data_IF_598648110422
#
_entry.id   IF_598648110422
#
_cell.length_a   1.000
_cell.length_b   1.000
_cell.length_c   1.000
_cell.angle_alpha   90.00
_cell.angle_beta   90.00
_cell.angle_gamma   90.00
#
_symmetry.space_group_name_H-M   'P 1'
#
loop_
_entity.id
_entity.type
_entity.pdbx_description
1 polymer ?
#
# COMPACT_ATOMS: atom_id res chain seq x y z
N UNK A 1 -27.22 30.40 13.59
CA UNK A 1 -26.10 30.28 14.05
C UNK A 1 -24.97 30.69 13.05
N UNK A 2 -24.25 31.98 13.65
CA UNK A 2 -23.57 33.36 13.25
C UNK A 2 -22.34 32.46 12.30
N UNK A 3 -21.69 33.30 11.07
CA UNK A 3 -20.95 33.01 10.65
C UNK A 3 -19.64 32.67 11.48
N UNK A 4 -18.99 31.22 11.03
CA UNK A 4 -18.03 30.87 11.89
C UNK A 4 -16.67 32.12 11.33
N UNK A 5 -15.76 32.45 11.76
CA UNK A 5 -15.18 33.47 11.62
C UNK A 5 -13.85 32.97 10.60
N UNK A 6 -14.06 33.80 9.69
CA UNK A 6 -13.06 33.47 8.25
C UNK A 6 -11.63 32.90 8.78
N UNK A 7 -10.70 32.96 9.48
CA UNK A 7 -10.02 32.53 10.56
C UNK A 7 -10.41 30.90 10.82
N UNK A 8 -11.46 30.26 11.30
CA UNK A 8 -11.73 28.95 11.78
C UNK A 8 -11.84 28.79 10.46
N UNK A 9 -12.53 29.05 9.36
CA UNK A 9 -13.06 28.30 7.95
C UNK A 9 -11.82 27.95 7.41
N UNK A 10 -10.56 29.17 7.48
CA UNK A 10 -9.56 28.98 6.94
C UNK A 10 -8.71 27.74 7.38
N UNK A 11 -8.10 27.67 8.83
CA UNK A 11 -7.86 26.89 9.40
C UNK A 11 -8.01 25.66 9.31
N UNK A 12 -9.37 25.42 9.22
CA UNK A 12 -10.52 23.70 8.74
C UNK A 12 -9.91 23.43 7.33
N UNK A 13 -9.59 24.52 6.28
CA UNK A 13 -9.26 24.26 4.94
C UNK A 13 -8.05 23.57 4.91
N UNK A 14 -6.99 24.46 5.98
CA UNK A 14 -5.76 24.24 5.86
C UNK A 14 -5.85 22.70 6.45
N UNK A 15 -6.41 22.49 7.71
CA UNK A 15 -5.96 20.89 7.88
C UNK A 15 -6.73 20.24 7.31
N UNK A 16 -7.64 20.18 6.48
CA UNK A 16 -8.40 19.42 4.92
C UNK A 16 -6.96 19.08 4.51
N UNK A 17 -6.70 20.29 3.88
CA UNK A 17 -5.35 20.03 2.76
C UNK A 17 -4.24 19.17 3.41
N UNK A 18 -3.67 19.78 4.54
CA UNK A 18 -2.58 18.75 5.59
C UNK A 18 -3.05 16.96 5.45
N UNK A 19 -4.13 16.66 5.74
CA UNK A 19 -4.27 15.29 5.75
C UNK A 19 -4.44 14.75 4.23
N UNK A 20 -4.73 15.35 3.63
CA UNK A 20 -5.19 14.92 1.80
C UNK A 20 -3.60 14.93 1.34
N UNK A 21 -2.87 15.62 2.00
CA UNK A 21 -1.26 15.78 1.18
C UNK A 21 -0.69 14.28 2.29
N UNK A 22 -1.22 14.01 3.66
CA UNK A 22 -0.74 12.64 4.18
C UNK A 22 -1.31 11.32 3.71
N UNK A 23 -2.54 11.85 3.53
CA UNK A 23 -3.31 10.46 2.68
C UNK A 23 -2.76 10.32 1.23
N UNK A 24 -2.29 11.12 0.90
CA UNK A 24 -1.85 10.55 -0.44
C UNK A 24 0.07 10.49 -0.97
N UNK A 25 0.53 10.07 -0.05
CA UNK A 25 1.80 10.44 0.27
C UNK A 25 1.79 8.76 0.91
N UNK A 26 0.83 8.20 1.63
CA UNK A 26 0.97 6.99 2.32
C UNK A 26 0.41 5.51 1.15
N UNK A 27 -0.85 6.49 0.56
CA UNK A 27 -1.02 5.74 -0.81
C UNK A 27 -0.41 5.45 -1.62
N UNK A 28 1.11 6.51 -1.61
CA UNK A 28 2.03 6.16 -2.77
C UNK A 28 2.93 5.31 -2.10
N UNK A 29 3.33 5.29 -0.92
CA UNK A 29 4.27 4.21 -0.29
C UNK A 29 3.52 2.81 -0.16
N UNK A 30 2.32 2.60 0.14
CA UNK A 30 1.21 1.32 -0.20
C UNK A 30 1.72 0.86 -1.68
N UNK A 31 1.33 1.55 -2.79
CA UNK A 31 1.70 1.22 -4.01
C UNK A 31 2.81 0.79 -4.44
N UNK A 32 3.90 1.34 -4.02
CA UNK A 32 5.54 1.31 -3.50
C UNK A 32 5.78 -0.69 -3.44
N UNK A 33 5.27 -1.09 -2.39
CA UNK A 33 5.24 -1.59 -1.34
C UNK A 33 4.36 -3.03 -2.27
N UNK A 34 3.20 -2.58 -2.68
CA UNK A 34 2.83 -3.36 -3.67
C UNK A 34 3.02 -3.82 -4.92
N UNK A 35 3.69 -3.24 -5.71
CA UNK A 35 4.83 -3.68 -6.68
C UNK A 35 6.05 -4.17 -6.22
N UNK A 36 7.02 -3.93 -5.11
CA UNK A 36 7.72 -4.66 -4.70
C UNK A 36 7.35 -5.87 -3.91
N UNK A 37 6.14 -6.30 -3.85
CA UNK A 37 5.69 -7.42 -3.07
C UNK A 37 4.94 -8.56 -4.91
N UNK A 38 4.70 -8.00 -5.58
CA UNK A 38 4.83 -8.15 -7.17
C UNK A 38 5.79 -9.10 -7.80
N UNK A 39 6.91 -8.49 -7.44
CA UNK A 39 8.27 -8.59 -7.74
C UNK A 39 8.87 -9.90 -7.07
N UNK A 40 8.24 -9.76 -6.01
CA UNK A 40 8.73 -10.98 -5.23
C UNK A 40 7.82 -12.48 -5.75
N UNK A 41 6.72 -12.02 -5.62
CA UNK A 41 6.19 -13.25 -6.50
C UNK A 41 6.31 -13.72 -7.90
N UNK A 42 6.83 -13.27 -8.64
CA UNK A 42 7.38 -13.50 -9.90
C UNK A 42 8.59 -14.15 -10.02
N UNK A 43 9.85 -14.17 -8.69
CA UNK A 43 10.33 -14.95 -8.42
C UNK A 43 10.59 -16.16 -7.62
N UNK A 44 9.70 -16.38 -7.38
CA UNK A 44 9.23 -17.51 -6.17
C UNK A 44 8.70 -18.59 -6.99
N UNK A 45 9.27 -20.14 -7.16
CA UNK A 45 8.96 -21.27 -7.73
C UNK A 45 7.61 -21.66 -7.23
N UNK A 46 6.63 -20.89 -7.51
CA UNK A 46 5.21 -21.58 -7.29
C UNK A 46 4.44 -21.82 -9.00
N UNK A 47 4.12 -23.10 -8.89
CA UNK A 47 3.79 -23.37 -10.43
C UNK A 47 3.32 -22.12 -11.52
N UNK A 48 3.58 -22.30 -12.44
CA UNK A 48 2.48 -21.28 -13.56
C UNK A 48 1.54 -21.53 -14.24
N UNK A 49 0.37 -22.09 -13.78
CA UNK A 49 -0.74 -22.04 -14.03
C UNK A 49 -1.40 -20.81 -14.70
N UNK A 50 -1.77 -20.48 -15.89
CA UNK A 50 -2.25 -19.31 -15.94
C UNK A 50 -3.29 -18.97 -15.79
N UNK A 51 -4.05 -19.86 -14.79
CA UNK A 51 -5.46 -19.76 -13.88
C UNK A 51 -4.85 -19.90 -12.79
N UNK A 52 -3.50 -19.71 -12.04
CA UNK A 52 -3.21 -19.84 -10.53
C UNK A 52 -3.51 -18.18 -9.95
N UNK A 53 -4.63 -18.23 -9.32
CA UNK A 53 -4.87 -16.95 -8.76
C UNK A 53 -3.85 -16.20 -8.50
N UNK A 54 -3.53 -15.08 -7.84
CA UNK A 54 -2.61 -13.87 -7.43
C UNK A 54 -2.72 -14.51 -5.70
N UNK A 55 -1.25 -14.94 -5.29
CA UNK A 55 -0.70 -15.55 -3.89
C UNK A 55 -0.94 -14.59 -2.92
N UNK A 56 -2.05 -14.41 -2.14
CA UNK A 56 -1.79 -13.64 -0.94
C UNK A 56 -0.85 -12.89 -0.05
N UNK A 57 -1.07 -12.09 0.15
CA UNK A 57 0.53 -11.58 0.63
C UNK A 57 1.14 -12.15 2.32
N UNK A 58 0.17 -12.69 2.87
CA UNK A 58 1.05 -13.70 3.85
C UNK A 58 1.33 -14.71 3.02
N UNK A 59 1.15 -15.67 2.25
CA UNK A 59 1.39 -16.92 1.50
C UNK A 59 2.55 -16.17 0.28
N UNK A 60 2.83 -15.26 0.42
CA UNK A 60 3.93 -14.63 -0.63
C UNK A 60 5.16 -14.91 0.30
N UNK A 61 5.31 -13.84 1.49
CA UNK A 61 6.00 -13.49 2.46
C UNK A 61 6.71 -15.72 2.76
N UNK A 62 5.40 -16.16 3.72
CA UNK A 62 6.26 -17.68 4.07
C UNK A 62 7.03 -18.35 2.51
N UNK A 63 6.44 -17.93 1.67
CA UNK A 63 7.11 -19.08 0.29
C UNK A 63 8.34 -18.79 -0.21
N UNK A 64 8.24 -17.11 0.24
CA UNK A 64 9.88 -16.46 0.02
C UNK A 64 10.25 -17.14 0.95
N UNK A 65 10.04 -16.74 2.34
CA UNK A 65 11.29 -17.46 3.68
C UNK A 65 11.49 -18.88 3.56
N UNK A 66 10.55 -19.74 3.22
CA UNK A 66 11.13 -21.14 2.69
C UNK A 66 12.08 -21.47 1.78
N UNK A 67 12.00 -20.45 0.66
CA UNK A 67 12.47 -21.09 -0.73
C UNK A 67 14.01 -19.94 -0.09
N UNK A 68 14.15 -19.00 0.65
CA UNK A 68 15.36 -18.76 0.45
C UNK A 68 16.15 -19.87 1.78
N UNK A 69 15.15 -20.93 2.56
CA UNK A 69 16.10 -21.16 3.68
C UNK A 69 15.97 -23.02 3.14
N UNK A 70 15.19 -23.13 2.22
CA UNK A 70 15.59 -24.37 1.21
C UNK A 70 16.31 -24.54 0.14
N UNK A 71 16.95 -23.11 -0.48
CA UNK A 71 18.26 -23.38 -1.13
C UNK A 71 19.56 -23.51 -0.77
#
# INVERSE_FOLDING_TARGET
AGPLGEDEEQWRRERGALRQRVNARERRRMHDLGDALDGLRAVIPYGPEPSARKLSKMATVLLARNYILLQ
#
